data_IF_330130791193
#
_entry.id   IF_330130791193
#
_cell.length_a   1.000
_cell.length_b   1.000
_cell.length_c   1.000
_cell.angle_alpha   90.00
_cell.angle_beta   90.00
_cell.angle_gamma   90.00
#
_symmetry.space_group_name_H-M   'P 1'
#
loop_
_entity.id
_entity.type
_entity.pdbx_description
1 polymer ?
#
# COMPACT_ATOMS: atom_id res chain seq x y z
N UNK A 1 -43.23 48.79 -79.22
CA UNK A 1 -42.36 47.88 -78.98
C UNK A 1 -41.34 47.98 -78.15
N UNK A 2 -41.80 47.58 -76.72
CA UNK A 2 -40.65 47.72 -75.61
C UNK A 2 -41.51 47.15 -74.60
N UNK A 3 -41.96 45.60 -74.07
CA UNK A 3 -42.72 45.01 -73.14
C UNK A 3 -42.67 43.69 -73.72
N UNK A 4 -41.95 43.40 -74.19
CA UNK A 4 -42.04 41.48 -74.30
C UNK A 4 -40.74 40.92 -73.83
N UNK A 5 -39.68 41.59 -73.56
CA UNK A 5 -38.46 40.91 -72.91
C UNK A 5 -38.16 40.50 -71.09
N UNK A 6 -38.88 40.67 -70.38
CA UNK A 6 -38.32 40.68 -69.21
C UNK A 6 -39.24 39.73 -68.47
N UNK A 7 -40.41 39.14 -68.87
CA UNK A 7 -40.41 38.41 -68.01
C UNK A 7 -40.28 36.72 -67.85
N UNK A 8 -39.69 36.31 -69.40
CA UNK A 8 -39.02 34.66 -69.55
C UNK A 8 -37.97 34.64 -68.75
N UNK A 9 -36.87 35.53 -67.93
CA UNK A 9 -35.36 35.67 -67.24
C UNK A 9 -36.11 35.66 -66.15
N UNK A 10 -37.67 35.35 -65.32
CA UNK A 10 -37.73 35.51 -64.03
C UNK A 10 -37.97 34.03 -64.19
N UNK A 11 -38.72 33.18 -64.81
CA UNK A 11 -39.25 32.05 -64.71
C UNK A 11 -37.92 30.90 -64.87
N UNK A 12 -36.60 31.23 -65.60
CA UNK A 12 -35.53 30.33 -65.25
C UNK A 12 -35.14 30.43 -64.28
N UNK A 13 -34.69 31.59 -63.50
CA UNK A 13 -33.85 31.66 -62.44
C UNK A 13 -34.79 31.18 -61.32
N UNK A 14 -36.05 31.44 -61.03
CA UNK A 14 -36.61 30.11 -59.83
C UNK A 14 -36.82 28.72 -60.25
N UNK A 15 -36.98 28.32 -60.99
CA UNK A 15 -36.55 27.37 -62.00
C UNK A 15 -35.16 26.70 -61.20
N UNK A 16 -34.13 27.51 -61.33
CA UNK A 16 -32.85 26.47 -60.88
C UNK A 16 -32.83 26.71 -59.73
N UNK A 17 -33.84 27.13 -58.38
CA UNK A 17 -33.23 27.24 -57.38
C UNK A 17 -34.20 26.57 -56.79
N UNK A 18 -35.12 26.09 -57.15
CA UNK A 18 -35.65 24.49 -56.87
C UNK A 18 -34.98 23.56 -56.54
N UNK A 19 -34.44 23.21 -58.01
CA UNK A 19 -33.88 22.30 -58.82
C UNK A 19 -32.60 22.10 -57.67
N UNK A 20 -31.75 23.34 -57.23
CA UNK A 20 -30.84 23.10 -56.71
C UNK A 20 -31.32 22.72 -54.90
N UNK A 21 -32.31 23.57 -54.28
CA UNK A 21 -32.39 22.99 -53.40
C UNK A 21 -32.81 21.89 -53.01
N UNK A 22 -33.93 20.82 -53.78
CA UNK A 22 -34.22 19.89 -53.79
C UNK A 22 -32.96 18.85 -53.57
N UNK A 23 -32.04 19.10 -54.18
CA UNK A 23 -30.74 18.16 -54.34
C UNK A 23 -29.98 18.44 -53.09
N UNK A 24 -29.77 19.36 -52.57
CA UNK A 24 -29.26 19.90 -51.06
C UNK A 24 -29.84 18.73 -50.10
N UNK A 25 -31.07 19.15 -50.16
CA UNK A 25 -31.88 18.08 -49.42
C UNK A 25 -31.96 16.95 -49.41
N UNK A 26 -31.77 16.60 -50.78
CA UNK A 26 -31.42 14.51 -51.03
C UNK A 26 -29.97 14.57 -50.61
N UNK A 27 -28.82 15.53 -51.09
CA UNK A 27 -27.95 14.77 -49.78
C UNK A 27 -28.02 15.26 -48.69
N UNK A 28 -28.46 16.14 -47.59
CA UNK A 28 -28.22 15.96 -46.68
C UNK A 28 -29.29 14.63 -45.84
N UNK A 29 -30.50 14.37 -46.39
CA UNK A 29 -30.71 12.86 -46.38
C UNK A 29 -30.26 11.67 -46.53
N UNK A 30 -29.18 11.47 -47.66
CA UNK A 30 -28.44 10.70 -47.62
C UNK A 30 -27.43 10.53 -46.83
N UNK A 31 -26.99 12.00 -46.38
CA UNK A 31 -25.54 11.79 -45.72
C UNK A 31 -26.09 11.92 -44.31
N UNK A 32 -27.15 12.29 -43.47
CA UNK A 32 -27.97 11.48 -42.33
C UNK A 32 -28.79 10.37 -42.26
N UNK A 33 -28.74 9.75 -43.26
CA UNK A 33 -29.23 8.22 -43.97
C UNK A 33 -28.06 7.31 -43.65
N UNK A 34 -26.87 7.78 -44.20
CA UNK A 34 -25.87 7.09 -44.09
C UNK A 34 -24.75 7.01 -42.65
N UNK A 35 -25.12 8.24 -41.33
CA UNK A 35 -24.45 8.64 -40.43
C UNK A 35 -25.25 7.37 -39.46
N UNK A 36 -26.91 7.55 -39.89
CA UNK A 36 -28.00 6.41 -38.95
C UNK A 36 -27.69 5.09 -38.96
N UNK A 37 -27.47 4.72 -40.33
CA UNK A 37 -26.91 2.68 -40.38
C UNK A 37 -25.63 3.09 -39.90
N UNK A 38 -24.34 3.97 -39.69
CA UNK A 38 -23.11 3.77 -39.53
C UNK A 38 -23.40 3.70 -37.76
N UNK A 39 -24.19 4.06 -36.82
CA UNK A 39 -24.43 3.67 -35.83
C UNK A 39 -25.19 2.38 -35.55
N UNK A 40 -25.57 1.41 -36.14
CA UNK A 40 -26.16 0.37 -36.05
C UNK A 40 -25.56 -1.20 -35.90
N UNK A 41 -23.94 -0.84 -36.59
CA UNK A 41 -23.59 -2.23 -36.89
C UNK A 41 -21.93 -1.83 -36.24
N UNK A 42 -21.57 -1.12 -35.46
CA UNK A 42 -20.48 -1.67 -33.86
C UNK A 42 -21.11 -2.71 -33.62
N UNK A 43 -20.65 -4.30 -33.57
CA UNK A 43 -20.46 -5.28 -32.87
C UNK A 43 -20.28 -4.49 -31.15
N UNK A 44 -21.31 -4.75 -30.53
CA UNK A 44 -21.35 -4.32 -28.82
C UNK A 44 -20.73 -5.79 -28.35
N UNK A 45 -19.01 -5.53 -28.44
CA UNK A 45 -18.40 -6.13 -27.63
C UNK A 45 -19.14 -6.11 -26.53
N UNK A 46 -19.62 -7.37 -25.91
CA UNK A 46 -19.94 -7.58 -24.88
C UNK A 46 -18.90 -6.72 -23.84
N UNK A 47 -18.75 -5.94 -23.12
CA UNK A 47 -18.28 -5.42 -22.46
C UNK A 47 -17.95 -6.49 -21.07
N UNK A 48 -16.74 -6.57 -21.30
CA UNK A 48 -16.39 -7.19 -19.85
C UNK A 48 -16.62 -6.25 -19.07
N UNK A 49 -17.02 -6.32 -18.30
CA UNK A 49 -17.69 -5.29 -17.15
C UNK A 49 -15.87 -5.23 -16.26
N UNK A 50 -15.56 -3.77 -16.23
CA UNK A 50 -13.99 -3.37 -16.05
C UNK A 50 -14.21 -3.72 -14.33
N UNK A 51 -13.81 -5.19 -14.14
CA UNK A 51 -13.62 -5.59 -12.62
C UNK A 51 -12.43 -4.49 -12.31
N UNK A 52 -12.98 -3.42 -10.88
CA UNK A 52 -12.45 -2.32 -10.67
C UNK A 52 -12.15 -2.91 -9.37
N UNK A 53 -10.92 -2.81 -8.63
CA UNK A 53 -10.23 -3.21 -7.71
C UNK A 53 -9.70 -2.34 -6.47
N UNK A 54 -10.67 -1.92 -5.42
CA UNK A 54 -10.54 -1.17 -4.46
C UNK A 54 -9.36 -1.03 -3.39
N UNK A 55 -9.08 -1.08 -3.04
CA UNK A 55 -8.37 -0.84 -1.73
C UNK A 55 -9.06 -2.01 -0.40
N UNK A 56 -8.61 -3.01 -0.46
CA UNK A 56 -8.88 -3.82 0.61
C UNK A 56 -9.63 -3.11 2.05
N UNK A 57 -10.25 -3.64 2.26
CA UNK A 57 -10.84 -3.07 3.92
C UNK A 57 -9.84 -4.01 5.06
N UNK A 58 -9.37 -3.33 5.48
CA UNK A 58 -8.07 -4.13 5.93
C UNK A 58 -8.80 -3.95 7.92
N UNK A 59 -8.78 -5.03 8.76
CA UNK A 59 -9.05 -5.42 9.96
C UNK A 59 -8.13 -4.87 10.95
N UNK A 60 -7.85 -4.69 11.72
CA UNK A 60 -6.77 -4.49 13.27
C UNK A 60 -7.69 -5.28 14.45
N UNK A 61 -6.69 -6.56 14.60
CA UNK A 61 -7.01 -7.33 15.94
C UNK A 61 -6.30 -6.88 16.91
N UNK A 62 -6.80 -6.60 17.78
CA UNK A 62 -6.19 -7.05 19.35
C UNK A 62 -6.15 -8.11 19.86
N UNK A 63 -5.21 -8.81 20.13
CA UNK A 63 -5.41 -10.50 20.81
C UNK A 63 -4.70 -10.07 22.31
N UNK A 64 -5.68 -10.39 23.29
CA UNK A 64 -5.41 -10.41 24.63
C UNK A 64 -4.34 -11.84 25.25
N UNK A 65 -3.77 -11.41 26.67
CA UNK A 65 -3.25 -13.12 26.70
C UNK A 65 -3.76 -13.82 27.20
N UNK A 66 -5.60 -13.93 26.94
CA UNK A 66 -5.99 -15.06 27.02
C UNK A 66 -6.50 -15.81 25.90
N UNK A 67 -6.21 -14.96 24.64
CA UNK A 67 -6.62 -15.14 23.46
C UNK A 67 -8.00 -14.27 22.96
N UNK A 68 -8.59 -13.74 23.62
CA UNK A 68 -9.54 -13.29 22.81
C UNK A 68 -9.29 -12.07 22.36
N UNK A 69 -9.69 -11.88 21.30
CA UNK A 69 -9.49 -10.96 20.32
C UNK A 69 -10.73 -9.94 19.92
N UNK A 70 -10.34 -8.00 19.98
CA UNK A 70 -10.86 -7.54 19.95
C UNK A 70 -11.16 -6.51 18.29
N UNK A 71 -11.53 -6.36 17.73
CA UNK A 71 -11.71 -5.58 16.81
C UNK A 71 -11.69 -3.97 16.39
N UNK A 72 -10.15 -3.34 16.83
CA UNK A 72 -10.03 -2.34 16.46
C UNK A 72 -10.55 -1.28 15.28
N UNK A 73 -10.83 -1.86 13.95
CA UNK A 73 -10.70 -1.53 12.89
C UNK A 73 -12.35 -0.44 13.13
N UNK A 74 -13.24 -1.44 14.01
CA UNK A 74 -14.67 -0.75 14.43
C UNK A 74 -14.70 0.07 15.51
N UNK A 75 -15.45 1.38 15.97
CA UNK A 75 -15.03 2.36 16.85
C UNK A 75 -14.88 1.57 18.58
N UNK A 76 -14.05 1.74 19.00
CA UNK A 76 -13.65 0.95 20.38
C UNK A 76 -14.50 1.90 21.12
N UNK A 77 -14.98 1.59 21.96
CA UNK A 77 -15.61 2.24 23.24
C UNK A 77 -14.23 2.96 23.81
N UNK A 78 -14.42 4.15 23.90
CA UNK A 78 -13.50 5.43 24.75
C UNK A 78 -12.58 4.96 25.64
N UNK A 79 -13.21 4.03 26.02
CA UNK A 79 -12.37 2.83 27.21
C UNK A 79 -12.26 2.02 27.54
N UNK A 80 -11.61 1.02 27.36
CA UNK A 80 -11.69 -0.46 27.72
C UNK A 80 -10.97 -0.79 29.42
N UNK A 81 -11.91 -1.18 30.21
CA UNK A 81 -11.04 -1.68 31.50
C UNK A 81 -10.48 -2.93 31.53
N UNK A 82 -9.47 -3.28 31.75
CA UNK A 82 -9.07 -4.53 31.57
C UNK A 82 -8.03 -4.53 33.08
N UNK A 83 -9.17 -5.31 34.09
CA UNK A 83 -8.11 -5.05 35.78
C UNK A 83 -7.12 -4.04 35.82
N UNK A 84 -5.89 -4.29 35.82
CA UNK A 84 -5.26 -3.14 35.86
C UNK A 84 -4.90 -1.69 35.35
N UNK A 85 -5.14 -2.15 33.45
CA UNK A 85 -4.97 -1.39 32.90
C UNK A 85 -6.56 -0.28 31.97
N UNK A 86 -6.25 0.56 31.45
CA UNK A 86 -7.32 1.01 30.90
C UNK A 86 -6.49 0.96 28.90
N UNK A 87 -7.32 0.62 28.37
CA UNK A 87 -7.02 0.98 26.93
C UNK A 87 -7.75 2.01 26.42
N UNK A 88 -7.54 3.00 25.83
CA UNK A 88 -8.03 3.86 25.39
C UNK A 88 -7.92 3.97 23.65
N UNK A 89 -9.38 4.01 23.27
CA UNK A 89 -9.22 3.86 21.84
C UNK A 89 -9.31 5.67 21.29
N UNK A 90 -8.64 6.05 20.79
CA UNK A 90 -8.46 7.69 20.14
C UNK A 90 -8.82 6.87 18.62
N UNK A 91 -9.38 7.40 17.58
CA UNK A 91 -9.23 7.71 16.21
C UNK A 91 -8.51 7.23 15.14
N UNK A 92 -8.49 5.23 15.59
CA UNK A 92 -7.42 4.42 14.83
C UNK A 92 -5.99 4.32 15.81
N UNK A 93 -5.91 5.06 16.96
CA UNK A 93 -4.99 4.91 18.18
C UNK A 93 -5.47 4.00 19.03
N UNK A 94 -4.32 2.98 19.79
CA UNK A 94 -4.57 2.58 20.71
C UNK A 94 -3.63 3.01 21.72
N UNK A 95 -3.89 3.30 22.80
CA UNK A 95 -3.07 3.76 24.14
C UNK A 95 -3.55 2.91 25.55
N UNK A 96 -1.78 2.90 26.27
CA UNK A 96 -2.80 2.54 27.48
C UNK A 96 -2.84 3.28 28.93
N UNK A 97 -3.33 3.21 29.40
CA UNK A 97 -3.23 3.95 30.72
C UNK A 97 -3.22 3.35 32.06
N UNK A 98 -2.55 2.95 32.96
CA UNK A 98 -2.57 2.11 34.47
C UNK A 98 -4.00 3.00 35.31
N UNK A 99 -4.59 1.85 35.77
CA UNK A 99 -5.86 2.09 36.63
C UNK A 99 -5.87 1.93 38.11
N UNK A 100 -4.50 1.22 38.23
CA UNK A 100 -4.75 1.00 39.67
C UNK A 100 -3.27 1.51 40.30
N UNK A 101 -3.05 1.27 41.19
CA UNK A 101 -1.67 1.91 42.61
C UNK A 101 -0.80 0.17 42.51
N UNK A 102 -1.00 -0.66 41.44
CA UNK A 102 0.12 -1.75 41.55
C UNK A 102 0.06 -2.41 40.10
N UNK A 103 1.58 -2.12 40.46
CA UNK A 103 2.32 -3.13 38.89
C UNK A 103 1.55 -4.29 38.92
N UNK A 104 1.68 -4.42 37.44
CA UNK A 104 1.47 -6.29 37.54
C UNK A 104 2.13 -7.10 38.01
N UNK A 105 2.45 -8.17 38.56
CA UNK A 105 3.39 -8.94 39.28
C UNK A 105 3.98 -9.51 38.38
N UNK A 106 3.13 -10.19 37.18
CA UNK A 106 4.09 -10.56 35.79
C UNK A 106 3.98 -9.56 34.36
N UNK A 107 4.48 -9.95 33.69
CA UNK A 107 4.61 -9.45 32.15
C UNK A 107 3.02 -10.01 31.41
N UNK A 108 2.18 -9.53 31.33
CA UNK A 108 0.96 -9.52 30.47
C UNK A 108 1.43 -9.19 28.70
N UNK A 109 1.18 -10.04 27.88
CA UNK A 109 1.91 -9.45 26.34
C UNK A 109 0.23 -9.28 25.52
N UNK A 110 0.14 -8.61 24.92
CA UNK A 110 -0.51 -8.47 23.92
C UNK A 110 -0.14 -8.14 22.66
N UNK A 111 -1.23 -8.82 21.46
CA UNK A 111 -0.27 -8.60 20.10
C UNK A 111 -1.53 -7.53 19.39
N UNK A 112 -1.01 -7.27 18.61
CA UNK A 112 -2.00 -6.17 17.06
C UNK A 112 -1.54 -7.19 16.15
N UNK A 113 -2.37 -7.57 14.86
CA UNK A 113 -2.72 -7.72 14.00
C UNK A 113 -3.05 -7.07 12.95
N UNK A 114 -2.40 -6.75 11.80
CA UNK A 114 -3.33 -6.02 10.71
C UNK A 114 -3.64 -7.10 9.77
N UNK A 115 -4.46 -6.99 9.17
CA UNK A 115 -4.97 -7.88 7.94
C UNK A 115 -4.50 -7.34 6.70
N UNK A 116 -4.75 -7.58 5.37
CA UNK A 116 -4.27 -7.12 3.93
C UNK A 116 -5.10 -6.07 4.06
N UNK A 117 -4.92 -4.64 3.64
CA UNK A 117 -5.00 -3.25 3.38
C UNK A 117 -5.01 -2.84 4.88
N UNK A 118 -4.86 -3.54 5.82
CA UNK A 118 -5.32 -2.66 7.32
C UNK A 118 -3.93 -1.72 7.58
N UNK A 119 -3.90 -1.13 8.55
CA UNK A 119 -2.74 -0.35 9.07
C UNK A 119 -2.34 0.13 10.32
N UNK A 120 -2.10 0.27 11.51
CA UNK A 120 -2.66 0.62 12.63
C UNK A 120 -1.14 2.05 13.14
N UNK A 121 -1.46 2.49 14.38
CA UNK A 121 -0.77 3.28 15.05
C UNK A 121 -1.15 3.02 16.21
N UNK A 122 -0.24 2.06 17.23
CA UNK A 122 -0.14 2.20 18.64
C UNK A 122 1.18 2.86 19.23
N UNK A 123 0.36 3.25 20.56
CA UNK A 123 1.04 3.82 21.39
C UNK A 123 1.59 3.00 22.91
N UNK A 124 2.75 2.38 23.11
CA UNK A 124 3.68 1.72 24.32
C UNK A 124 3.01 2.07 25.47
N UNK A 125 3.21 1.47 26.61
CA UNK A 125 3.60 2.30 28.15
C UNK A 125 4.75 3.16 28.33
N UNK A 126 6.12 2.68 27.53
CA UNK A 126 6.96 3.78 27.55
C UNK A 126 6.68 5.49 26.76
N UNK A 127 5.60 5.48 26.15
CA UNK A 127 5.26 6.70 25.14
C UNK A 127 6.29 5.98 23.66
N UNK A 128 6.53 4.98 23.35
CA UNK A 128 6.94 4.72 22.17
C UNK A 128 5.90 4.60 21.14
N UNK A 129 5.77 5.51 20.30
CA UNK A 129 5.14 5.10 18.92
C UNK A 129 4.79 4.21 18.12
N UNK A 130 4.69 3.20 17.48
CA UNK A 130 4.81 2.27 16.44
C UNK A 130 3.57 2.25 15.73
N UNK A 131 3.82 2.43 14.01
CA UNK A 131 3.42 2.16 12.90
C UNK A 131 3.14 0.98 12.39
N UNK A 132 2.11 0.24 12.41
CA UNK A 132 1.83 -1.10 11.77
C UNK A 132 1.82 -0.88 10.32
N UNK A 133 2.32 -1.69 9.16
CA UNK A 133 1.56 -1.99 7.96
C UNK A 133 0.68 -2.90 7.78
N UNK A 134 0.22 -2.69 6.18
CA UNK A 134 -0.47 -4.22 6.17
C UNK A 134 0.02 -5.47 6.69
N UNK A 135 -0.15 -6.67 6.86
CA UNK A 135 -0.03 -8.54 7.23
C UNK A 135 1.07 -8.36 8.26
N UNK A 136 1.03 -7.01 9.29
CA UNK A 136 2.14 -6.82 10.06
C UNK A 136 1.69 -7.51 11.33
N UNK A 137 1.97 -8.35 12.34
CA UNK A 137 2.03 -8.40 14.14
C UNK A 137 3.09 -8.15 14.81
N UNK A 138 2.70 -7.44 16.08
CA UNK A 138 3.57 -7.41 17.25
C UNK A 138 3.07 -7.80 18.67
N UNK A 139 3.76 -8.04 19.38
CA UNK A 139 3.67 -8.33 20.43
C UNK A 139 4.18 -7.61 21.59
N UNK A 140 3.99 -7.74 22.32
CA UNK A 140 4.41 -6.44 23.36
C UNK A 140 3.91 -6.56 24.55
N UNK A 141 4.65 -6.45 25.71
CA UNK A 141 3.60 -6.09 27.30
C UNK A 141 2.74 -5.22 26.92
N UNK A 142 2.25 -4.73 28.20
CA UNK A 142 1.31 -4.12 28.56
C UNK A 142 1.55 -2.83 29.14
N UNK A 143 3.00 -3.04 30.22
CA UNK A 143 4.12 -2.82 30.79
C UNK A 143 5.27 -3.15 31.07
N UNK A 144 6.51 -2.18 30.41
CA UNK A 144 7.92 -2.92 30.50
C UNK A 144 8.13 -3.25 32.03
N UNK A 145 8.05 -4.53 31.93
CA UNK A 145 8.79 -4.85 33.67
C UNK A 145 10.55 -5.12 33.19
N UNK A 146 11.10 -4.75 34.37
CA UNK A 146 12.66 -5.22 34.43
C UNK A 146 13.77 -4.21 33.55
N UNK A 147 14.73 -4.42 32.76
CA UNK A 147 15.92 -3.55 32.86
C UNK A 147 15.87 -3.30 31.52
N UNK A 148 15.00 -3.71 30.35
CA UNK A 148 14.72 -3.11 28.88
C UNK A 148 13.08 -3.72 28.67
N UNK A 149 13.04 -3.05 27.60
CA UNK A 149 11.55 -2.80 26.49
C UNK A 149 11.63 -3.75 25.37
N UNK A 150 11.41 -4.66 25.60
CA UNK A 150 11.33 -5.72 24.17
C UNK A 150 10.05 -6.06 23.85
N UNK A 151 9.88 -6.25 22.26
CA UNK A 151 8.73 -6.19 21.60
C UNK A 151 9.06 -7.43 20.37
N UNK A 152 8.11 -8.14 19.95
CA UNK A 152 8.71 -9.23 18.82
C UNK A 152 7.69 -8.49 17.82
N UNK A 153 8.04 -8.82 16.67
CA UNK A 153 7.96 -7.75 15.14
C UNK A 153 7.93 -9.27 13.83
N UNK A 154 6.76 -9.66 13.10
CA UNK A 154 6.46 -9.76 12.08
C UNK A 154 6.09 -9.01 11.19
N UNK A 155 6.20 -8.79 9.60
CA UNK A 155 5.88 -7.72 8.87
C UNK A 155 6.85 -6.60 8.89
N UNK A 156 6.29 -5.71 8.35
CA UNK A 156 6.50 -3.74 8.88
C UNK A 156 6.18 -3.17 9.91
N UNK A 157 6.95 -2.34 10.16
CA UNK A 157 6.92 -1.38 11.40
C UNK A 157 7.91 -0.46 11.50
N UNK A 158 7.49 1.29 11.56
CA UNK A 158 8.06 2.32 11.66
C UNK A 158 7.68 2.64 13.20
N UNK A 159 8.93 2.63 13.93
CA UNK A 159 8.93 2.93 15.61
C UNK A 159 9.61 4.24 15.54
N UNK A 160 8.90 5.22 16.41
CA UNK A 160 9.57 6.72 17.48
C UNK A 160 9.43 5.98 18.96
N UNK A 161 11.05 5.94 18.83
CA UNK A 161 11.30 5.01 20.49
C UNK A 161 11.29 6.09 21.18
N UNK A 162 10.93 6.20 22.27
CA UNK A 162 11.15 7.20 23.92
C UNK A 162 12.52 7.11 23.96
N UNK A 163 13.00 8.55 24.36
CA UNK A 163 14.24 8.08 24.84
C UNK A 163 14.54 7.76 26.18
N UNK A 164 15.08 6.56 26.34
CA UNK A 164 15.79 6.19 27.77
C UNK A 164 16.58 5.38 27.60
N UNK A 165 18.37 5.89 28.39
CA UNK A 165 19.54 5.39 28.26
C UNK A 165 19.75 4.11 28.93
N UNK A 166 19.03 4.18 29.97
CA UNK A 166 19.18 3.02 31.44
C UNK A 166 18.37 2.08 30.80
N UNK A 167 17.20 2.32 29.87
CA UNK A 167 16.34 0.85 29.90
C UNK A 167 16.14 0.75 27.93
N UNK A 168 16.88 0.20 27.40
CA UNK A 168 16.78 -0.32 26.07
C UNK A 168 15.87 -0.86 25.20
N UNK A 169 15.58 -0.14 24.44
CA UNK A 169 14.45 -0.62 23.60
C UNK A 169 14.75 -1.86 22.95
N UNK A 170 13.94 -3.43 22.39
CA UNK A 170 14.83 -4.23 21.75
C UNK A 170 13.60 -4.64 20.50
N UNK A 171 13.76 -4.54 19.04
CA UNK A 171 12.80 -4.96 18.34
C UNK A 171 13.47 -6.46 18.33
N UNK A 172 12.60 -7.48 18.48
CA UNK A 172 13.21 -9.00 18.21
C UNK A 172 12.28 -9.39 16.35
N UNK A 173 12.86 -10.01 16.13
CA UNK A 173 12.19 -10.80 14.65
C UNK A 173 12.89 -11.83 14.50
N UNK A 174 12.25 -12.75 13.56
CA UNK A 174 13.12 -14.53 13.48
C UNK A 174 14.00 -14.15 13.57
N UNK A 175 14.66 -13.48 12.25
CA UNK A 175 16.28 -13.08 12.03
C UNK A 175 17.17 -12.58 12.52
N UNK A 176 16.74 -11.13 13.10
CA UNK A 176 17.74 -10.16 13.91
C UNK A 176 17.00 -9.66 15.24
N UNK A 177 18.16 -9.13 16.06
CA UNK A 177 17.38 -7.83 16.95
C UNK A 177 18.09 -7.04 16.97
N UNK A 178 17.45 -5.63 16.80
CA UNK A 178 17.21 -4.21 16.95
C UNK A 178 17.01 -3.69 18.31
N UNK A 179 18.04 -3.42 18.60
CA UNK A 179 18.78 -2.16 20.24
C UNK A 179 18.74 -0.87 19.70
N UNK A 180 17.72 -0.04 20.58
CA UNK A 180 17.77 1.53 20.69
C UNK A 180 17.77 1.87 22.19
N UNK A 181 18.49 3.05 22.02
CA UNK A 181 17.89 3.92 23.42
C UNK A 181 16.87 5.24 23.41
N UNK A 182 16.26 5.45 21.60
CA UNK A 182 15.78 6.52 21.99
C UNK A 182 16.17 6.99 20.38
N UNK A 183 15.01 6.42 19.23
CA UNK A 183 15.71 6.60 18.15
C UNK A 183 14.23 6.16 17.33
N UNK A 184 14.48 6.87 16.09
CA UNK A 184 13.30 6.46 14.60
C UNK A 184 13.92 6.05 13.65
N UNK A 185 13.24 4.64 13.78
CA UNK A 185 13.78 3.57 12.38
C UNK A 185 12.59 3.14 11.79
N UNK A 186 12.72 2.34 10.80
CA UNK A 186 11.69 0.99 10.18
C UNK A 186 12.38 -0.26 9.98
N UNK A 187 11.70 -1.05 10.49
CA UNK A 187 11.61 -3.02 9.92
C UNK A 187 10.58 -3.16 9.06
N UNK A 188 11.42 -3.99 7.96
CA UNK A 188 10.32 -4.74 7.10
C UNK A 188 11.35 -5.75 7.34
N UNK A 189 10.21 -7.02 8.12
CA UNK A 189 10.26 -8.14 8.10
C UNK A 189 9.88 -9.50 7.77
N UNK A 190 8.96 -9.49 6.46
CA UNK A 190 7.68 -10.11 6.46
C UNK A 190 8.50 -11.40 5.73
N UNK A 191 7.46 -12.24 6.30
CA UNK A 191 8.08 -13.83 6.09
C UNK A 191 8.08 -14.02 4.73
N UNK A 192 7.31 -13.58 3.43
CA UNK A 192 7.35 -13.95 2.21
C UNK A 192 8.13 -13.27 1.58
N UNK A 193 9.26 -12.23 2.20
CA UNK A 193 10.63 -11.27 1.21
C UNK A 193 11.63 -11.99 1.43
N UNK A 194 12.24 -12.53 0.66
CA UNK A 194 13.87 -12.81 0.51
C UNK A 194 14.67 -12.30 2.12
N UNK A 195 14.62 -11.05 1.98
CA UNK A 195 15.63 -9.85 2.82
C UNK A 195 14.38 -9.36 4.04
N UNK A 196 15.68 -9.09 5.12
CA UNK A 196 15.22 -8.37 6.15
C UNK A 196 15.77 -6.84 6.11
N UNK A 197 14.76 -5.78 6.56
CA UNK A 197 15.69 -4.50 6.58
C UNK A 197 15.26 -4.09 7.93
N UNK A 198 16.61 -3.04 8.23
CA UNK A 198 16.58 -2.20 9.30
C UNK A 198 17.17 -0.87 8.68
N UNK A 199 16.14 -0.02 8.64
CA UNK A 199 16.70 1.71 8.80
C UNK A 199 16.57 2.48 9.47
N UNK A 200 17.56 3.03 9.33
CA UNK A 200 18.04 3.88 10.71
C UNK A 200 17.21 5.54 9.97
N UNK A 201 16.51 5.71 10.75
CA UNK A 201 16.26 7.94 10.24
C UNK A 201 17.35 8.80 11.40
N UNK A 202 16.37 8.60 12.73
CA UNK A 202 17.14 9.63 13.55
C UNK A 202 17.53 8.57 14.94
N UNK A 203 19.10 9.10 15.32
CA UNK A 203 19.99 8.21 16.32
C UNK A 203 20.73 7.46 16.14
N UNK A 204 20.86 6.19 16.77
CA UNK A 204 22.00 5.28 16.42
C UNK A 204 20.70 3.69 16.77
N UNK A 205 21.05 2.98 16.36
CA UNK A 205 20.78 1.20 15.77
C UNK A 205 21.57 0.72 16.42
N UNK A 206 21.66 -0.42 17.21
CA UNK A 206 22.71 -1.25 17.12
C UNK A 206 22.14 -3.09 16.64
N UNK A 207 22.21 -3.66 15.31
CA UNK A 207 21.43 -4.51 14.87
C UNK A 207 22.19 -5.99 15.33
N UNK A 208 21.63 -6.91 16.08
CA UNK A 208 22.18 -8.36 16.18
C UNK A 208 21.75 -9.35 15.43
N UNK A 209 22.45 -10.35 14.52
CA UNK A 209 21.89 -11.55 13.36
C UNK A 209 21.83 -12.75 14.15
N UNK A 210 20.83 -12.99 13.85
CA UNK A 210 20.61 -14.08 14.84
C UNK A 210 21.33 -15.10 14.47
N UNK A 211 21.91 -15.69 13.22
CA UNK A 211 22.59 -17.06 12.47
C UNK A 211 24.06 -16.55 12.78
N UNK A 212 24.38 -15.28 13.35
CA UNK A 212 26.03 -15.10 13.24
C UNK A 212 26.73 -15.32 15.30
N UNK A 213 25.17 -15.64 15.96
CA UNK A 213 25.75 -16.26 17.31
C UNK A 213 26.53 -14.57 18.12
N UNK A 214 27.49 -14.82 18.66
CA UNK A 214 28.30 -13.70 19.75
C UNK A 214 28.78 -12.43 18.52
N UNK A 215 28.48 -12.48 17.32
CA UNK A 215 28.82 -11.82 16.32
C UNK A 215 29.13 -10.08 17.11
N UNK A 216 29.71 -9.10 16.89
CA UNK A 216 29.49 -8.17 17.12
C UNK A 216 28.37 -7.15 16.58
N UNK A 217 27.68 -6.25 17.29
CA UNK A 217 26.23 -5.86 16.40
C UNK A 217 26.98 -4.75 15.45
N UNK A 218 25.99 -4.88 14.63
CA UNK A 218 26.00 -3.67 13.31
C UNK A 218 25.71 -2.60 13.71
N UNK A 219 26.31 -1.55 13.67
CA UNK A 219 25.78 0.03 13.88
C UNK A 219 25.26 0.49 12.68
N UNK A 220 24.09 1.20 12.68
CA UNK A 220 23.72 2.10 11.66
C UNK A 220 23.84 3.46 12.45
N UNK A 221 24.45 4.45 11.28
CA UNK A 221 23.98 5.94 11.07
C UNK A 221 22.88 6.34 10.57
N UNK A 222 22.07 7.45 11.04
CA UNK A 222 21.27 8.07 9.95
C UNK A 222 21.23 7.95 8.30
N UNK A 223 20.19 7.57 7.57
CA UNK A 223 20.07 7.43 6.46
C UNK A 223 20.79 6.17 5.88
N UNK A 224 21.14 5.04 6.57
CA UNK A 224 21.45 4.00 6.32
C UNK A 224 20.67 2.99 6.62
N UNK A 225 20.65 2.16 5.64
CA UNK A 225 19.62 0.58 5.95
C UNK A 225 20.66 -0.50 5.85
N UNK A 226 20.20 -1.75 6.77
CA UNK A 226 21.04 -3.16 6.77
C UNK A 226 19.76 -3.72 5.98
N UNK A 227 20.29 -4.57 5.21
CA UNK A 227 19.86 -5.70 4.41
C UNK A 227 20.43 -6.60 4.76
N UNK A 228 19.37 -7.78 5.08
CA UNK A 228 19.80 -9.09 5.62
C UNK A 228 19.00 -10.31 4.55
N UNK A 229 20.28 -10.76 3.64
CA UNK A 229 19.96 -12.01 3.12
C UNK A 229 18.92 -13.23 4.02
N UNK A 230 17.70 -13.59 3.99
CA UNK A 230 17.33 -14.94 4.88
C UNK A 230 18.40 -16.18 4.40
N UNK A 231 18.40 -16.32 3.10
CA UNK A 231 18.55 -17.77 3.19
C UNK A 231 20.18 -17.72 3.40
N UNK A 232 21.12 -16.85 2.73
CA UNK A 232 22.70 -17.01 3.08
C UNK A 232 22.90 -16.51 4.38
N UNK A 233 21.74 -15.77 5.02
CA UNK A 233 22.57 -15.12 6.23
C UNK A 233 23.84 -14.00 5.78
N UNK A 234 23.82 -13.76 4.64
CA UNK A 234 24.51 -12.63 4.74
C UNK A 234 23.66 -11.15 4.64
N UNK A 235 24.77 -9.77 4.41
CA UNK A 235 24.12 -8.74 4.84
C UNK A 235 25.58 -7.85 4.45
N UNK A 236 24.40 -6.59 3.79
CA UNK A 236 25.05 -5.28 3.61
C UNK A 236 24.30 -4.11 4.24
N UNK A 237 25.26 -2.97 4.01
CA UNK A 237 24.36 -1.89 4.92
C UNK A 237 25.19 -0.73 3.25
N UNK A 238 24.14 -0.24 3.29
CA UNK A 238 23.93 1.20 2.37
C UNK A 238 23.34 2.45 2.41
N UNK A 239 23.28 3.36 1.92
CA UNK A 239 22.87 4.58 2.14
C UNK A 239 21.62 4.88 1.22
N UNK A 240 20.45 4.92 1.74
CA UNK A 240 19.34 5.08 1.32
C UNK A 240 18.25 6.25 1.60
N UNK A 241 17.38 6.74 0.63
CA UNK A 241 16.56 7.85 0.79
C UNK A 241 15.39 7.46 2.20
N UNK A 242 15.66 7.82 3.23
CA UNK A 242 14.77 7.51 4.27
C UNK A 242 12.92 7.69 3.86
N UNK A 243 12.79 8.62 3.67
CA UNK A 243 11.69 9.25 3.08
C UNK A 243 10.74 8.58 1.79
N UNK A 244 11.75 7.46 1.16
CA UNK A 244 11.15 6.59 0.69
C UNK A 244 10.95 5.71 1.31
N UNK A 245 11.53 4.90 1.85
CA UNK A 245 10.99 3.56 3.36
C UNK A 245 10.20 3.60 3.86
N UNK A 246 9.51 4.96 4.23
CA UNK A 246 8.98 5.28 5.26
C UNK A 246 7.30 6.10 4.35
N UNK A 247 7.71 6.27 3.25
CA UNK A 247 6.13 6.74 2.40
C UNK A 247 4.77 5.91 3.06
N UNK A 248 4.85 4.78 3.36
CA UNK A 248 3.84 4.28 3.66
C UNK A 248 2.90 4.54 4.36
N UNK A 249 3.55 5.05 5.62
CA UNK A 249 3.22 5.83 6.63
C UNK A 249 1.90 6.66 6.43
N UNK A 250 2.31 7.66 4.92
CA UNK A 250 1.66 8.59 4.41
C UNK A 250 0.86 8.27 3.75
N UNK A 251 0.12 6.76 3.46
CA UNK A 251 -0.82 6.57 2.56
C UNK A 251 -0.19 6.29 0.79
N UNK A 252 0.92 5.98 0.95
CA UNK A 252 2.07 6.44 -0.28
C UNK A 252 2.24 5.04 -0.89
N UNK A 253 2.44 4.79 -2.12
CA UNK A 253 3.30 3.48 -2.63
C UNK A 253 4.56 4.38 -2.85
N UNK A 254 5.78 3.71 -2.83
CA UNK A 254 7.23 4.95 -2.86
C UNK A 254 7.43 3.57 -3.39
N UNK A 255 8.09 3.80 -5.00
CA UNK A 255 8.84 2.78 -5.98
C UNK A 255 10.06 3.05 -6.33
N UNK A 256 11.32 2.76 -5.66
CA UNK A 256 12.30 2.97 -5.98
C UNK A 256 13.34 2.08 -6.67
N UNK A 257 13.60 1.92 -7.96
CA UNK A 257 13.94 0.90 -8.94
C UNK A 257 13.85 -0.80 -8.21
N UNK A 258 12.21 -0.60 -7.87
CA UNK A 258 11.75 -2.13 -7.18
C UNK A 258 11.48 -2.58 -8.49
N UNK A 259 12.02 -4.17 -8.08
CA UNK A 259 11.79 -5.17 -9.46
C UNK A 259 9.65 -5.52 -9.11
N UNK A 260 9.50 -5.87 -10.13
CA UNK A 260 7.93 -5.78 -10.33
C UNK A 260 7.58 -7.12 -9.03
N UNK A 261 8.30 -8.20 -8.79
CA UNK A 261 8.33 -9.01 -7.67
C UNK A 261 8.04 -8.27 -6.75
N UNK A 262 8.79 -7.09 -5.75
CA UNK A 262 8.76 -6.59 -5.16
C UNK A 262 7.50 -5.50 -5.07
N UNK A 263 7.12 -5.03 -6.37
CA UNK A 263 5.69 -4.41 -6.22
C UNK A 263 4.77 -4.94 -6.26
N UNK A 264 4.87 -6.12 -7.03
CA UNK A 264 3.17 -6.98 -6.75
C UNK A 264 3.04 -7.72 -5.61
N UNK A 265 4.35 -7.63 -4.41
CA UNK A 265 4.14 -8.04 -3.18
C UNK A 265 3.67 -7.22 -2.37
N UNK A 266 4.11 -5.74 -2.37
CA UNK A 266 3.37 -4.90 -1.58
C UNK A 266 1.95 -4.45 -2.55
N UNK A 267 1.32 -4.60 -3.57
CA UNK A 267 0.27 -4.34 -4.21
C UNK A 267 -0.58 -5.36 -3.58
N UNK A 268 -0.27 -6.54 -3.45
CA UNK A 268 -0.92 -7.66 -2.76
C UNK A 268 -1.38 -7.33 -1.20
N UNK A 269 -0.24 -6.63 -0.60
CA UNK A 269 -1.11 -6.68 0.88
C UNK A 269 -1.66 -5.64 1.44
N UNK A 270 -1.80 -4.62 0.03
CA UNK A 270 -2.99 -3.70 0.17
C UNK A 270 -4.34 -3.84 -0.57
N UNK A 271 -4.38 -4.80 -1.52
CA UNK A 271 -5.62 -5.19 -2.52
C UNK A 271 -6.28 -6.26 -2.27
N UNK A 272 -5.64 -7.13 -1.68
CA UNK A 272 -6.27 -8.60 -1.71
C UNK A 272 -6.23 -9.38 -2.49
N UNK A 273 -4.95 -9.18 -3.35
CA UNK A 273 -5.13 -9.68 -4.96
C UNK A 273 -4.06 -11.01 -4.97
N UNK A 274 -4.19 -12.14 -5.51
CA UNK A 274 -2.50 -12.79 -6.05
C UNK A 274 -2.25 -12.18 -7.45
N UNK A 275 -1.14 -12.14 -7.59
CA UNK A 275 0.00 -12.36 -8.53
C UNK A 275 0.27 -13.32 -9.23
N UNK A 276 0.07 -13.48 -10.28
CA UNK A 276 1.01 -14.96 -11.03
C UNK A 276 1.68 -14.77 -12.11
N UNK A 277 2.45 -15.08 -12.64
CA UNK A 277 3.41 -14.67 -13.80
C UNK A 277 2.85 -15.90 -14.80
N UNK A 278 2.20 -15.42 -16.04
CA UNK A 278 1.61 -15.98 -17.38
C UNK A 278 3.00 -16.29 -18.13
N UNK A 279 3.84 -17.76 -18.07
CA UNK A 279 5.11 -18.39 -18.33
C UNK A 279 6.28 -18.14 -17.84
N UNK A 280 7.29 -17.72 -19.28
CA UNK A 280 8.99 -17.37 -18.31
C UNK A 280 9.34 -15.93 -18.00
N UNK A 281 9.83 -15.58 -16.87
CA UNK A 281 10.28 -13.95 -17.02
C UNK A 281 11.38 -13.66 -18.26
N UNK A 282 10.88 -12.90 -18.98
CA UNK A 282 11.50 -12.01 -20.11
C UNK A 282 12.85 -11.19 -19.42
N UNK A 283 12.63 -10.80 -17.86
CA UNK A 283 13.92 -9.79 -17.65
C UNK A 283 13.38 -9.35 -16.94
N UNK A 284 14.68 -8.22 -16.12
CA UNK A 284 13.93 -7.74 -14.94
C UNK A 284 13.65 -6.41 -15.49
N UNK A 285 12.14 -6.08 -14.64
CA UNK A 285 11.79 -5.10 -14.42
C UNK A 285 11.32 -3.85 -13.44
N UNK A 286 12.47 -2.99 -13.19
CA UNK A 286 12.16 -1.91 -12.16
C UNK A 286 11.06 -0.77 -12.27
N UNK A 287 10.56 -0.28 -11.24
CA UNK A 287 9.69 0.49 -11.61
C UNK A 287 10.13 1.69 -10.09
N UNK A 288 9.75 2.83 -10.76
CA UNK A 288 10.47 3.99 -10.08
C UNK A 288 8.90 4.97 -9.76
N UNK A 289 8.51 5.33 -8.76
CA UNK A 289 7.53 6.54 -8.70
C UNK A 289 6.41 6.44 -8.12
N UNK A 290 5.65 7.48 -7.34
CA UNK A 290 4.54 7.50 -6.25
C UNK A 290 3.31 7.16 -6.42
N UNK A 291 2.94 6.54 -5.97
CA UNK A 291 0.89 6.21 -5.80
C UNK A 291 0.12 6.24 -4.47
N UNK A 292 -0.79 6.73 -4.86
CA UNK A 292 -1.68 6.89 -3.69
C UNK A 292 -2.56 5.42 -3.08
N UNK A 293 -1.81 5.09 -1.88
CA UNK A 293 -2.61 3.79 -1.40
C UNK A 293 -4.47 3.99 -1.40
N UNK A 294 -4.80 4.92 -1.60
CA UNK A 294 -6.59 5.16 -2.22
C UNK A 294 -6.75 5.02 -3.76
N UNK A 295 -5.46 5.00 -4.54
CA UNK A 295 -5.99 5.01 -6.05
C UNK A 295 -6.30 3.06 -6.02
N UNK A 296 -7.19 3.17 -7.27
CA UNK A 296 -8.05 1.73 -7.67
C UNK A 296 -6.46 1.18 -7.71
N UNK A 297 -6.13 -0.33 -8.30
CA UNK A 297 -5.58 -1.03 -8.62
C UNK A 297 -5.69 -1.34 -10.06
N UNK A 298 -6.33 -1.00 -10.98
CA UNK A 298 -6.51 -1.07 -12.15
C UNK A 298 -5.76 0.48 -13.17
N UNK A 299 -5.49 1.40 -12.17
CA UNK A 299 -5.10 2.57 -12.18
C UNK A 299 -3.73 2.47 -12.02
N UNK A 300 -2.83 1.61 -11.38
CA UNK A 300 -1.61 1.68 -10.94
C UNK A 300 -1.42 0.36 -11.81
N UNK A 301 -1.67 -0.62 -12.18
CA UNK A 301 -1.28 -1.17 -12.97
C UNK A 301 -1.35 -0.63 -14.12
N UNK A 302 -1.99 0.06 -15.35
CA UNK A 302 -2.40 0.84 -16.07
C UNK A 302 -1.04 1.50 -16.22
N UNK A 303 -0.33 2.38 -15.24
CA UNK A 303 0.38 3.23 -14.88
C UNK A 303 1.99 1.83 -14.92
N UNK A 304 1.82 1.10 -14.31
CA UNK A 304 3.12 0.29 -14.27
C UNK A 304 3.60 -0.07 -16.13
N UNK A 305 1.96 -0.54 -16.52
CA UNK A 305 2.03 -0.83 -18.10
C UNK A 305 2.98 -0.26 -19.09
N UNK A 306 2.29 1.61 -18.54
CA UNK A 306 2.37 2.45 -19.70
C UNK A 306 4.49 2.94 -19.22
N UNK A 307 4.42 2.85 -17.99
CA UNK A 307 6.11 3.03 -18.37
C UNK A 307 6.66 1.89 -18.27
N UNK A 308 6.98 0.49 -18.93
CA UNK A 308 7.54 -0.27 -19.85
C UNK A 308 7.06 -1.30 -19.36
N UNK A 309 6.60 -1.49 -18.24
CA UNK A 309 5.84 -3.16 -17.47
C UNK A 309 5.54 -3.89 -18.39
N UNK A 310 5.08 -4.89 -17.72
CA UNK A 310 4.02 -6.15 -18.38
C UNK A 310 2.95 -6.02 -18.40
N UNK A 311 1.96 -6.09 -19.57
CA UNK A 311 0.57 -6.30 -19.09
C UNK A 311 -0.42 -7.27 -18.08
N UNK A 312 -1.44 -6.46 -17.83
CA UNK A 312 -1.60 -7.02 -16.47
C UNK A 312 -2.93 -7.52 -17.31
N UNK A 313 -3.53 -8.96 -16.70
CA UNK A 313 -4.95 -8.73 -16.23
C UNK A 313 -5.62 -9.73 -15.44
N UNK A 314 -6.97 -8.83 -15.20
CA UNK A 314 -7.54 -9.37 -14.06
C UNK A 314 -8.49 -10.44 -14.35
N UNK A 315 -8.71 -11.59 -13.16
CA UNK A 315 -9.54 -12.12 -13.50
C UNK A 315 -9.93 -12.80 -11.71
N UNK A 316 -11.17 -12.22 -11.24
CA UNK A 316 -11.44 -12.21 -9.82
C UNK A 316 -10.79 -11.62 -9.03
N UNK A 317 -10.07 -12.30 -8.18
CA UNK A 317 -9.12 -11.89 -7.30
C UNK A 317 -7.28 -12.10 -7.99
N UNK A 318 -7.33 -12.74 -8.68
CA UNK A 318 -5.91 -13.26 -9.42
C UNK A 318 -5.63 -12.08 -10.40
N UNK A 319 -4.41 -11.49 -10.52
CA UNK A 319 -3.57 -10.40 -11.81
C UNK A 319 -2.46 -11.38 -12.26
N UNK A 320 -2.61 -11.68 -13.64
CA UNK A 320 -1.97 -12.32 -14.59
C UNK A 320 -0.93 -11.65 -14.98
N UNK A 321 -0.39 -11.54 -15.31
CA UNK A 321 1.38 -10.85 -15.66
C UNK A 321 1.76 -11.43 -16.96
N UNK A 322 1.61 -10.43 -17.78
CA UNK A 322 1.95 -11.44 -19.66
C UNK A 322 2.99 -10.68 -19.28
N UNK A 323 4.23 -11.12 -19.84
CA UNK A 323 5.21 -10.57 -20.91
C UNK A 323 5.18 -10.32 -21.79
N UNK A 324 5.99 -9.56 -22.12
CA UNK A 324 5.68 -8.80 -23.88
C UNK A 324 6.83 -9.18 -24.77
#
# INVERSE_FOLDING_TARGET
>A
KLLAGKRQKRYFVIGGSVVAASVVVACMLLIFGLEKQQKESSPVMAGQEKVEINPAKGKVMLVLENGKQINLSNSLPDTLHLSSVAMIGEKGKLSYRMTADSLPVEEVIHKIVTTVGGDYQLVLSDGTKVWLNAESEIDYPIEFLGDKREVFLKGEAYFEVAPDPEKPFIVKTTSMQTRVLGTSFNINAYENEPNVYTTLLTGKVEVMLNKRGNASPVVLKPAMQLKLDKESGDFSVEKVRVEEITAWRYGVFMFAEDDIEVVTRMLSRWYDVKFVFDGERKGPHTFSGRMSKDDKLNEILKMLTLTGGPEFKIEGNTVHIIEK
#
